data_IF_179767637767
#
_entry.id   IF_179767637767
#
_cell.length_a   1.000
_cell.length_b   1.000
_cell.length_c   1.000
_cell.angle_alpha   90.00
_cell.angle_beta   90.00
_cell.angle_gamma   90.00
#
_symmetry.space_group_name_H-M   'P 1'
#
loop_
_entity.id
_entity.type
_entity.pdbx_description
1 polymer ?
#
# COMPACT_ATOMS: atom_id res chain seq x y z
N UNK A 1 1.45 -13.79 -12.68
CA UNK A 1 1.52 -12.47 -11.84
C UNK A 1 2.53 -11.19 -12.20
N UNK A 2 2.33 -10.56 -12.81
CA UNK A 2 2.99 -9.46 -12.75
C UNK A 2 2.12 -7.76 -12.07
N UNK A 3 3.43 -6.92 -12.17
CA UNK A 3 3.26 -5.82 -11.79
C UNK A 3 3.90 -4.90 -12.66
N UNK A 4 3.39 -3.30 -13.05
CA UNK A 4 4.34 -2.46 -13.32
C UNK A 4 4.06 -1.79 -12.17
N UNK A 5 5.55 -0.63 -11.96
CA UNK A 5 6.10 -0.17 -11.34
C UNK A 5 6.53 1.04 -12.08
N UNK A 6 6.42 2.51 -11.88
CA UNK A 6 7.47 4.05 -12.53
C UNK A 6 8.97 3.32 -12.30
N UNK A 7 9.60 3.45 -13.04
CA UNK A 7 10.80 3.32 -12.72
C UNK A 7 11.61 4.51 -11.42
N UNK A 8 11.43 5.50 -11.06
CA UNK A 8 11.86 6.81 -10.92
C UNK A 8 10.80 6.14 -9.22
N UNK A 9 9.58 5.55 -9.26
CA UNK A 9 8.95 5.45 -8.13
C UNK A 9 10.06 4.21 -7.60
N UNK A 10 10.02 3.14 -8.08
CA UNK A 10 10.88 2.07 -7.82
C UNK A 10 12.17 2.73 -6.79
N UNK A 11 12.88 3.44 -7.54
CA UNK A 11 13.93 3.89 -6.93
C UNK A 11 13.72 4.54 -5.84
N UNK A 12 12.65 5.00 -5.50
CA UNK A 12 12.71 6.03 -4.17
C UNK A 12 12.24 5.09 -3.19
N UNK A 13 11.01 4.39 -3.54
CA UNK A 13 9.92 3.59 -2.58
C UNK A 13 11.06 1.95 -1.95
N UNK A 14 12.10 1.38 -3.26
CA UNK A 14 13.32 0.61 -2.36
C UNK A 14 12.16 -0.94 -3.15
N UNK A 15 12.46 -1.82 -2.35
CA UNK A 15 11.40 -3.04 -2.58
C UNK A 15 10.15 -2.92 -2.23
N UNK A 16 9.47 -3.37 -3.29
CA UNK A 16 7.44 -3.49 -2.81
C UNK A 16 7.61 -4.56 -2.47
N UNK A 17 6.77 -5.01 -1.56
CA UNK A 17 5.93 -6.51 -1.11
C UNK A 17 4.29 -6.00 -1.36
N UNK A 18 4.38 -7.16 -1.71
CA UNK A 18 2.30 -6.80 -2.11
C UNK A 18 2.04 -8.26 -1.38
N UNK A 19 1.54 -7.98 -0.64
CA UNK A 19 0.32 -9.11 -0.39
C UNK A 19 -1.00 -8.98 -0.24
N UNK A 20 -1.72 -10.27 -0.29
CA UNK A 20 -3.10 -10.29 -0.66
C UNK A 20 -2.92 -10.78 0.95
N UNK A 21 -4.56 -9.82 1.91
CA UNK A 21 -4.85 -9.61 2.84
C UNK A 21 -6.05 -10.78 2.68
N UNK A 22 -6.39 -12.13 3.23
CA UNK A 22 -7.77 -12.58 2.89
C UNK A 22 -8.56 -12.15 4.40
N UNK A 23 -9.63 -11.25 4.29
CA UNK A 23 -10.56 -10.70 5.68
C UNK A 23 -11.63 -10.70 5.32
N UNK A 24 -12.35 -11.80 4.76
CA UNK A 24 -13.93 -11.61 4.06
C UNK A 24 -14.05 -10.07 3.31
N UNK A 25 -15.10 -9.37 3.83
CA UNK A 25 -15.33 -8.55 2.99
C UNK A 25 -14.13 -7.01 3.28
N UNK A 26 -13.27 -7.40 3.75
CA UNK A 26 -11.95 -6.58 3.90
C UNK A 26 -10.61 -6.83 3.50
N UNK A 27 -11.15 -8.10 2.59
CA UNK A 27 -10.01 -8.87 1.80
C UNK A 27 -9.30 -7.52 0.39
N UNK A 28 -8.03 -7.81 0.23
CA UNK A 28 -7.45 -6.49 -0.38
C UNK A 28 -5.85 -7.06 -0.47
N UNK A 29 -5.35 -5.99 -1.75
CA UNK A 29 -3.69 -5.93 -1.44
C UNK A 29 -3.48 -5.08 -0.48
N UNK A 30 -2.39 -5.50 0.27
CA UNK A 30 -1.50 -4.54 1.23
C UNK A 30 -0.24 -4.22 0.16
N UNK A 31 -0.03 -3.15 0.66
CA UNK A 31 1.63 -2.63 -0.28
C UNK A 31 2.47 -2.11 0.71
N UNK A 32 3.55 -2.66 1.01
CA UNK A 32 4.49 -2.23 1.69
C UNK A 32 5.72 -2.01 0.93
N UNK A 33 6.31 -0.25 1.38
CA UNK A 33 7.57 -0.35 0.51
C UNK A 33 8.99 -0.31 1.40
N UNK A 34 9.80 -0.92 1.36
CA UNK A 34 11.02 -0.92 2.42
C UNK A 34 11.35 0.58 2.83
N UNK A 35 10.85 1.78 1.80
CA UNK A 35 11.68 3.06 1.93
C UNK A 35 10.29 3.97 1.82
N UNK A 36 9.22 3.77 2.73
CA UNK A 36 7.72 4.61 2.55
C UNK A 36 8.03 5.99 2.04
N UNK A 37 7.66 6.82 1.34
CA UNK A 37 8.00 8.14 0.85
C UNK A 37 6.77 8.53 2.08
N UNK A 38 7.55 9.17 2.54
CA UNK A 38 6.40 10.17 3.71
C UNK A 38 5.57 10.97 2.95
N UNK A 39 4.32 10.64 3.27
CA UNK A 39 2.79 10.88 2.86
C UNK A 39 1.54 10.62 3.75
N UNK A 40 1.24 11.34 4.63
CA UNK A 40 0.01 11.44 5.28
C UNK A 40 -0.31 10.31 6.59
N UNK A 41 0.28 10.25 7.57
CA UNK A 41 -0.14 9.61 8.81
C UNK A 41 -1.44 9.45 8.78
N UNK A 42 -2.28 8.45 8.42
CA UNK A 42 -3.79 8.19 8.61
C UNK A 42 -3.83 8.35 10.30
N UNK A 43 -4.08 9.72 11.10
CA UNK A 43 -3.69 9.81 12.73
C UNK A 43 -5.60 9.87 12.79
N UNK A 44 -6.16 8.89 13.03
CA UNK A 44 -7.59 9.26 13.61
C UNK A 44 -8.56 9.87 13.34
N UNK A 45 -8.43 10.37 11.97
CA UNK A 45 -9.81 11.26 11.46
C UNK A 45 -10.48 11.04 9.99
N UNK A 46 -9.59 10.79 9.35
CA UNK A 46 -9.89 11.08 7.48
C UNK A 46 -9.62 9.87 6.56
N UNK A 47 -9.31 8.93 7.17
CA UNK A 47 -9.56 7.43 6.03
C UNK A 47 -10.65 6.56 6.90
N UNK A 48 -11.74 6.94 6.93
CA UNK A 48 -12.43 5.74 7.36
C UNK A 48 -13.66 5.74 6.00
N UNK A 49 -13.19 5.51 4.74
CA UNK A 49 -13.72 5.25 4.01
C UNK A 49 -13.80 4.03 2.52
N UNK A 50 -13.19 2.99 3.20
CA UNK A 50 -13.43 1.31 2.67
C UNK A 50 -13.38 0.09 3.44
N UNK A 51 -14.34 0.19 4.59
CA UNK A 51 -14.72 -0.76 4.98
C UNK A 51 -16.08 -0.68 5.23
N UNK A 52 -16.62 -1.35 4.28
CA UNK A 52 -17.83 -2.27 4.25
C UNK A 52 -17.71 -3.37 4.79
#
# INVERSE_FOLDING_TARGET
MKFLVDGDLLTRCGAVKVDFIEAGYRSGFSITAANPLGGGSCSSGSCGGSCG
#
